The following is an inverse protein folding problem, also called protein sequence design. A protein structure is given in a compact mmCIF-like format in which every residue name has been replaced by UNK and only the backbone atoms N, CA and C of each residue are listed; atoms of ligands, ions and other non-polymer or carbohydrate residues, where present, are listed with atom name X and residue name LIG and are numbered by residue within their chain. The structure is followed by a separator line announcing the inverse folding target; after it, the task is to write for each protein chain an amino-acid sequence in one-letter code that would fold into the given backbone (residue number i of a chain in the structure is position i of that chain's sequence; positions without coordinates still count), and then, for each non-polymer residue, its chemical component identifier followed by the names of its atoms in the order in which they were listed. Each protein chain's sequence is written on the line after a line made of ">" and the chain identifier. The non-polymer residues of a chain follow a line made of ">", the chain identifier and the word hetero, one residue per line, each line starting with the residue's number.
data_IF_534426699693
#
_entry.id   IF_534426699693
#
_cell.length_a   1.000
_cell.length_b   1.000
_cell.length_c   1.000
_cell.angle_alpha   90.00
_cell.angle_beta   90.00
_cell.angle_gamma   90.00
#
_symmetry.space_group_name_H-M   'P 1'
#
loop_
_entity.id
_entity.type
_entity.pdbx_description
1 polymer ?
#
# COMPACT_ATOMS: atom_id res chain seq x y z
N UNK A 1 -20.20 23.90 43.52
CA UNK A 1 -19.10 24.61 44.06
C UNK A 1 -18.20 24.60 43.08
N UNK A 2 -17.72 25.35 42.36
CA UNK A 2 -16.79 25.82 41.24
C UNK A 2 -15.15 26.22 42.59
N UNK A 3 -14.74 25.18 42.99
CA UNK A 3 -13.51 25.44 43.67
C UNK A 3 -12.56 25.60 42.31
N UNK A 4 -12.52 26.87 41.61
CA UNK A 4 -11.14 27.01 41.13
C UNK A 4 -9.92 27.52 41.56
N UNK A 5 -9.46 26.16 42.09
CA UNK A 5 -7.83 26.72 42.86
C UNK A 5 -7.23 27.00 42.03
N UNK A 6 -6.94 29.06 42.50
CA UNK A 6 -5.81 29.87 41.91
C UNK A 6 -4.50 28.63 42.28
N UNK A 7 -4.30 28.23 41.36
CA UNK A 7 -2.75 27.11 41.48
C UNK A 7 -1.51 27.73 41.29
N UNK A 8 -1.42 29.87 41.36
CA UNK A 8 -0.19 29.93 41.61
C UNK A 8 -0.18 30.72 42.60
N UNK A 9 -1.33 30.90 43.68
CA UNK A 9 -0.99 31.32 45.18
C UNK A 9 -1.00 30.45 46.26
N UNK A 10 -0.69 29.19 45.83
CA UNK A 10 -0.20 28.05 46.90
C UNK A 10 0.91 27.64 46.31
N UNK A 11 1.40 27.91 44.87
CA UNK A 11 2.58 26.77 44.57
C UNK A 11 3.76 26.76 45.69
N UNK A 12 4.44 27.83 46.57
CA UNK A 12 4.93 27.66 47.64
C UNK A 12 4.83 26.52 48.40
N UNK A 13 3.21 26.20 49.13
CA UNK A 13 3.02 25.85 49.80
C UNK A 13 2.96 24.12 49.06
N UNK A 14 2.75 23.50 47.99
CA UNK A 14 2.67 22.61 47.32
C UNK A 14 4.35 21.81 46.88
N UNK A 15 5.18 23.09 46.85
CA UNK A 15 6.63 22.65 46.65
C UNK A 15 7.22 22.29 47.90
N UNK A 16 6.42 23.23 49.52
CA UNK A 16 7.25 22.34 50.41
C UNK A 16 6.54 21.00 50.92
N UNK A 17 5.36 20.93 50.11
CA UNK A 17 4.46 19.61 50.87
C UNK A 17 5.33 18.93 50.26
N UNK A 18 5.63 18.51 48.84
CA UNK A 18 6.18 17.90 47.92
C UNK A 18 7.87 17.53 48.73
N UNK A 19 8.56 18.97 48.86
CA UNK A 19 9.86 18.44 49.68
C UNK A 19 10.01 17.26 50.85
N UNK A 20 8.56 17.50 51.50
CA UNK A 20 8.17 16.97 53.01
C UNK A 20 8.01 15.50 52.50
N UNK A 21 6.86 15.22 51.56
CA UNK A 21 6.51 13.69 51.21
C UNK A 21 8.28 12.69 50.42
N UNK A 22 9.09 13.69 49.83
CA UNK A 22 10.37 13.26 49.04
C UNK A 22 10.86 12.86 50.00
N UNK A 23 11.25 13.27 51.23
CA UNK A 23 12.17 12.48 52.06
C UNK A 23 11.23 11.85 53.23
N UNK A 24 9.89 12.22 53.19
CA UNK A 24 9.30 11.01 54.25
C UNK A 24 7.55 10.85 54.10
N UNK A 25 7.29 9.77 52.80
CA UNK A 25 6.08 9.65 52.29
C UNK A 25 5.07 9.77 53.98
N UNK A 26 5.19 9.24 54.71
CA UNK A 26 4.25 9.44 55.94
C UNK A 26 4.12 11.19 56.21
N UNK A 27 4.85 12.00 56.20
CA UNK A 27 4.92 13.37 56.93
C UNK A 27 3.88 14.20 56.35
N UNK A 28 3.33 13.89 55.63
CA UNK A 28 2.48 14.69 54.78
C UNK A 28 1.06 13.70 54.62
N UNK A 29 -0.20 14.39 54.59
CA UNK A 29 -1.66 13.76 54.78
C UNK A 29 -2.01 12.95 53.70
N UNK A 30 -2.73 11.97 54.32
CA UNK A 30 -3.31 11.04 53.06
C UNK A 30 -3.79 11.21 51.47
N UNK A 31 -4.35 12.18 51.51
CA UNK A 31 -4.90 13.07 50.40
C UNK A 31 -3.44 13.59 49.29
N UNK A 32 -2.22 14.01 50.21
CA UNK A 32 -1.34 14.27 49.67
C UNK A 32 -0.19 14.25 49.07
N UNK A 33 -0.42 12.80 50.18
CA UNK A 33 0.90 11.61 49.61
C UNK A 33 0.18 10.59 48.27
N UNK A 34 -1.37 10.61 48.49
CA UNK A 34 -1.74 10.01 46.80
C UNK A 34 -1.72 11.08 45.74
N UNK A 35 -1.71 12.55 45.89
CA UNK A 35 -1.66 13.13 44.93
C UNK A 35 -0.01 13.23 44.63
N UNK A 36 0.80 13.18 45.13
CA UNK A 36 2.30 12.83 44.72
C UNK A 36 3.19 11.65 44.53
N UNK A 37 2.27 10.91 44.74
CA UNK A 37 2.57 9.17 44.37
C UNK A 37 2.18 9.47 42.64
N UNK A 38 0.67 9.60 42.81
CA UNK A 38 -0.10 9.54 41.07
C UNK A 38 0.50 10.59 40.46
N UNK A 39 1.43 11.72 40.99
CA UNK A 39 2.08 12.36 39.90
C UNK A 39 2.95 12.23 39.62
N UNK A 40 3.85 11.41 40.43
CA UNK A 40 5.67 11.14 40.25
C UNK A 40 5.25 9.80 39.39
N UNK A 41 4.17 8.92 39.54
CA UNK A 41 3.88 7.76 38.31
C UNK A 41 3.27 8.16 37.33
N UNK A 42 2.73 9.46 37.38
CA UNK A 42 2.42 10.15 36.08
C UNK A 42 3.82 10.64 34.94
N UNK A 43 4.71 11.24 36.03
CA UNK A 43 6.01 12.12 35.43
C UNK A 43 7.15 11.17 35.15
N UNK A 44 7.11 9.68 35.38
CA UNK A 44 7.74 8.73 35.14
C UNK A 44 8.04 9.34 33.71
N UNK A 45 8.96 9.39 32.99
CA UNK A 45 9.69 9.09 31.54
C UNK A 45 8.56 8.28 31.10
N UNK A 46 7.61 8.39 30.33
CA UNK A 46 7.07 7.32 29.73
C UNK A 46 7.59 6.63 28.25
N UNK A 47 9.09 6.58 28.69
CA UNK A 47 10.20 6.22 27.42
C UNK A 47 9.67 5.29 26.59
N UNK A 48 8.82 4.51 26.24
CA UNK A 48 8.42 3.45 25.03
C UNK A 48 6.67 3.75 24.76
N UNK A 49 6.29 4.09 25.70
CA UNK A 49 4.48 4.53 25.30
C UNK A 49 4.87 5.58 24.09
N UNK A 50 5.13 6.17 24.16
CA UNK A 50 5.21 7.42 23.31
C UNK A 50 5.75 7.29 21.99
N UNK A 51 7.20 6.59 22.08
CA UNK A 51 7.60 5.92 20.58
C UNK A 51 7.36 5.10 19.72
N UNK A 52 6.72 3.87 20.57
CA UNK A 52 5.73 2.86 20.21
C UNK A 52 4.19 3.32 19.28
N UNK A 53 3.61 4.41 20.11
CA UNK A 53 2.56 4.97 20.03
C UNK A 53 3.11 5.38 18.19
N UNK A 54 4.27 6.48 18.21
CA UNK A 54 4.45 6.85 17.30
C UNK A 54 4.62 6.08 15.89
N UNK A 55 5.76 5.12 16.25
CA UNK A 55 5.87 4.02 15.69
C UNK A 55 4.68 3.26 15.20
N UNK A 56 3.81 2.61 15.60
CA UNK A 56 2.47 2.00 15.05
C UNK A 56 1.66 3.26 14.65
N UNK A 57 1.04 4.56 14.43
CA UNK A 57 0.77 5.86 13.69
C UNK A 57 1.09 5.69 12.34
N UNK A 58 2.95 5.44 12.19
CA UNK A 58 4.05 5.04 10.80
C UNK A 58 3.77 4.42 10.40
N UNK A 59 3.25 2.99 11.16
CA UNK A 59 3.03 1.78 10.13
C UNK A 59 1.65 2.05 9.48
N UNK A 60 0.68 2.26 10.81
CA UNK A 60 -0.74 2.13 9.96
C UNK A 60 -0.82 3.17 8.69
N UNK A 61 -0.20 4.74 8.74
CA UNK A 61 -0.24 5.69 7.60
C UNK A 61 0.60 4.40 6.31
N UNK A 62 1.89 3.85 6.40
CA UNK A 62 2.34 3.12 5.66
C UNK A 62 1.58 2.14 5.01
N UNK A 63 1.13 0.95 5.87
CA UNK A 63 -0.02 0.34 5.09
C UNK A 63 -1.17 0.16 4.39
N UNK A 64 -1.96 1.82 5.00
CA UNK A 64 -2.98 2.44 3.88
C UNK A 64 -2.27 3.03 2.93
N UNK A 65 -0.87 3.63 2.99
CA UNK A 65 -0.08 3.81 1.14
C UNK A 65 -0.38 2.44 0.65
N UNK A 66 0.49 1.76 1.50
CA UNK A 66 0.48 0.44 0.52
C UNK A 66 -1.22 -0.04 -0.37
N UNK A 67 -2.09 -0.42 0.35
CA UNK A 67 -3.24 -0.58 0.16
C UNK A 67 -4.31 0.20 -0.80
N UNK A 68 -3.88 1.56 -0.82
CA UNK A 68 -3.86 2.78 -1.46
C UNK A 68 -3.63 2.14 -2.90
N UNK A 69 -1.98 2.34 -2.86
CA UNK A 69 -1.00 1.55 -4.16
C UNK A 69 -1.82 0.54 -4.89
N UNK A 70 -2.07 -0.73 -4.06
CA UNK A 70 -2.72 -1.99 -5.28
C UNK A 70 -4.29 -1.35 -5.74
N UNK A 71 -4.68 -0.48 -4.95
CA UNK A 71 -6.18 0.11 -5.44
C UNK A 71 -6.19 0.49 -6.85
N UNK A 72 -5.00 1.89 -6.25
CA UNK A 72 -4.45 2.22 -7.74
C UNK A 72 -4.36 1.40 -8.86
N UNK A 73 -3.66 0.63 -9.08
CA UNK A 73 -3.11 -0.17 -9.91
C UNK A 73 -4.12 -0.90 -10.55
N UNK A 74 -5.18 -1.77 -9.24
CA UNK A 74 -6.26 -2.02 -10.11
C UNK A 74 -7.31 -1.45 -10.51
N UNK A 75 -7.39 -0.59 -10.13
CA UNK A 75 -8.50 0.71 -10.95
C UNK A 75 -7.94 0.98 -12.20
N UNK A 76 -6.58 1.64 -12.20
CA UNK A 76 -6.18 2.39 -13.33
C UNK A 76 -4.69 1.60 -14.03
N UNK A 77 -4.37 0.81 -13.52
CA UNK A 77 -3.27 0.21 -14.40
C UNK A 77 -3.31 -0.27 -16.00
N UNK A 78 -4.42 -0.29 -16.39
CA UNK A 78 -5.11 -0.32 -18.15
C UNK A 78 -4.72 0.68 -18.40
N UNK A 79 -4.56 2.32 -18.19
CA UNK A 79 -4.46 3.44 -18.60
C UNK A 79 -3.10 3.51 -18.96
N UNK A 80 -2.17 2.49 -18.04
CA UNK A 80 -0.73 2.48 -18.85
C UNK A 80 -0.33 1.25 -18.75
N UNK A 81 -1.22 0.87 -19.29
CA UNK A 81 -0.72 -1.06 -20.29
C UNK A 81 -0.22 -0.37 -21.50
N UNK A 82 0.78 -1.52 -21.81
CA UNK A 82 1.20 -1.92 -23.31
C UNK A 82 -0.13 -2.43 -24.38
N UNK A 83 -0.82 -2.34 -24.75
CA UNK A 83 -2.13 -2.30 -25.57
C UNK A 83 -1.66 -2.14 -27.30
N UNK A 84 -1.10 -1.17 -27.36
CA UNK A 84 -0.73 -0.61 -28.38
C UNK A 84 0.74 -1.11 -29.12
N UNK A 85 0.33 -2.16 -30.52
CA UNK A 85 1.98 -3.14 -30.59
C UNK A 85 2.56 -1.67 -31.96
N UNK A 86 2.19 -0.49 -31.96
CA UNK A 86 2.80 -0.01 -32.69
C UNK A 86 3.40 1.78 -32.06
N UNK A 87 2.93 1.85 -30.86
CA UNK A 87 3.70 2.52 -30.05
C UNK A 87 4.94 2.39 -29.53
N UNK A 88 5.80 3.44 -29.57
CA UNK A 88 7.17 3.10 -28.86
C UNK A 88 7.20 3.26 -27.72
N UNK A 89 6.64 3.59 -26.68
CA UNK A 89 6.40 4.49 -25.29
C UNK A 89 5.27 3.94 -24.94
N UNK A 90 5.21 4.00 -23.16
CA UNK A 90 4.08 3.07 -22.32
C UNK A 90 3.66 4.29 -22.24
N UNK A 91 2.00 4.56 -22.27
CA UNK A 91 1.17 5.61 -21.86
C UNK A 91 1.65 5.62 -20.24
N UNK A 92 1.50 6.79 -19.87
CA UNK A 92 2.10 7.79 -18.53
C UNK A 92 0.31 8.30 -17.93
N UNK A 93 0.26 7.61 -16.78
CA UNK A 93 -0.88 8.36 -15.55
C UNK A 93 0.07 8.77 -14.29
N UNK A 94 -0.18 10.32 -14.32
CA UNK A 94 0.42 10.54 -13.40
C UNK A 94 0.03 10.46 -11.67
N UNK A 95 -1.50 9.72 -12.01
CA UNK A 95 -1.69 9.51 -10.31
C UNK A 95 -1.40 7.78 -9.77
N UNK A 96 -0.70 7.30 -11.12
CA UNK A 96 0.40 5.91 -10.37
C UNK A 96 1.95 6.74 -10.50
N UNK A 97 2.07 7.99 -10.71
CA UNK A 97 3.09 7.99 -10.33
C UNK A 97 3.60 7.91 -8.71
N UNK A 98 5.00 7.65 -8.27
CA UNK A 98 5.30 7.31 -6.61
C UNK A 98 4.92 8.76 -5.70
N UNK A 99 4.83 9.73 -5.99
CA UNK A 99 4.36 10.95 -5.58
C UNK A 99 3.24 10.93 -5.57
N UNK A 100 2.09 10.76 -6.12
CA UNK A 100 0.87 10.30 -5.86
C UNK A 100 0.25 9.70 -5.40
N UNK A 101 1.00 8.73 -5.54
CA UNK A 101 0.52 7.24 -4.21
C UNK A 101 0.97 7.83 -2.86
N UNK A 102 1.71 8.48 -2.53
CA UNK A 102 2.37 8.77 -1.32
C UNK A 102 3.38 8.46 -1.03
N UNK A 103 4.18 8.13 -2.08
CA UNK A 103 5.86 7.20 -1.57
C UNK A 103 7.02 8.35 -2.29
N UNK A 104 8.27 7.91 -1.75
CA UNK A 104 9.59 8.70 -2.29
C UNK A 104 10.51 7.68 -2.54
N UNK A 105 11.59 7.66 -3.31
CA UNK A 105 12.26 6.75 -3.73
C UNK A 105 12.80 5.97 -2.78
N UNK A 106 13.19 6.72 -1.56
CA UNK A 106 13.77 6.25 -0.10
C UNK A 106 12.81 5.20 0.42
N UNK A 107 11.54 5.35 -0.09
CA UNK A 107 11.10 4.12 0.14
C UNK A 107 10.52 2.40 -0.03
N UNK A 108 10.88 2.66 -1.23
CA UNK A 108 11.45 1.50 -2.49
C UNK A 108 12.20 0.31 -1.60
N UNK A 109 12.99 0.21 -0.66
CA UNK A 109 13.65 -0.62 0.16
C UNK A 109 12.61 -1.19 1.35
N UNK A 110 11.56 -0.66 1.24
CA UNK A 110 10.77 -0.86 2.52
C UNK A 110 10.61 -2.12 2.94
N UNK A 111 10.34 -2.87 3.64
CA UNK A 111 9.09 -4.34 3.31
C UNK A 111 7.51 -3.87 4.12
N UNK A 112 7.33 -4.70 2.67
CA UNK A 112 5.68 -4.12 2.85
C UNK A 112 4.99 -5.75 2.72
N UNK A 113 3.73 -5.67 2.92
CA UNK A 113 2.93 -6.83 2.96
C UNK A 113 1.34 -5.71 2.69
N UNK A 114 0.19 -6.67 1.74
CA UNK A 114 -1.03 -6.31 2.04
C UNK A 114 -1.81 -7.70 2.14
N UNK A 115 -3.39 -7.31 2.74
CA UNK A 115 -4.32 -8.32 2.32
C UNK A 115 -4.37 -8.59 1.12
N UNK A 116 -4.51 -7.57 0.36
CA UNK A 116 -4.96 -7.63 -1.08
C UNK A 116 -4.31 -7.68 -2.23
N UNK A 117 -3.07 -7.64 -1.82
CA UNK A 117 -2.20 -8.26 -2.72
C UNK A 117 -1.26 -9.71 -2.48
N UNK A 118 -1.20 -10.60 -3.28
CA UNK A 118 -0.25 -12.19 -2.89
C UNK A 118 -0.14 -12.67 -1.97
N UNK A 119 -1.73 -12.89 -1.03
CA UNK A 119 -1.99 -13.78 0.02
C UNK A 119 -0.74 -13.37 1.08
N UNK A 120 -0.82 -11.74 1.66
CA UNK A 120 -0.20 -10.99 2.19
C UNK A 120 1.08 -11.27 2.83
N UNK A 121 2.03 -12.14 1.64
CA UNK A 121 3.77 -12.19 1.37
C UNK A 121 4.05 -10.78 1.61
N UNK A 122 5.07 -10.97 2.18
CA UNK A 122 6.29 -9.37 2.69
C UNK A 122 6.78 -9.38 1.36
N UNK A 123 7.00 -9.03 0.95
CA UNK A 123 8.04 -8.07 0.09
C UNK A 123 8.77 -7.02 -0.05
N UNK A 124 9.40 -6.15 -0.90
CA UNK A 124 9.81 -5.08 -1.04
C UNK A 124 9.43 -3.98 -1.63
N UNK A 125 9.26 -3.20 -1.28
CA UNK A 125 7.99 -2.17 -2.27
C UNK A 125 8.29 -1.93 -3.93
N UNK A 126 9.39 -1.96 -4.41
CA UNK A 126 9.68 -2.46 -5.62
C UNK A 126 9.54 -3.56 -6.36
N UNK A 127 9.68 -4.52 -5.76
CA UNK A 127 9.25 -5.80 -6.01
C UNK A 127 7.48 -6.01 -6.14
N UNK A 128 6.66 -4.93 -5.36
CA UNK A 128 5.50 -5.05 -5.32
C UNK A 128 4.72 -4.10 -6.31
N UNK A 129 5.79 -3.18 -6.71
CA UNK A 129 5.22 -2.38 -7.84
C UNK A 129 5.34 -2.91 -9.01
N UNK A 130 6.56 -3.65 -9.28
CA UNK A 130 7.41 -4.10 -10.52
C UNK A 130 5.94 -5.51 -10.77
N UNK A 131 5.24 -6.08 -9.57
CA UNK A 131 4.25 -7.29 -9.57
C UNK A 131 2.78 -6.59 -9.97
N UNK A 132 2.33 -5.31 -9.13
CA UNK A 132 1.29 -4.34 -9.70
C UNK A 132 1.56 -4.25 -11.19
N UNK A 133 2.43 -3.55 -11.73
CA UNK A 133 2.84 -3.47 -13.28
C UNK A 133 2.63 -4.84 -14.37
N UNK A 134 3.30 -5.62 -13.77
CA UNK A 134 2.90 -6.88 -14.98
C UNK A 134 2.01 -7.42 -14.73
N UNK A 135 1.17 -7.16 -13.71
CA UNK A 135 -0.31 -7.94 -13.77
C UNK A 135 -1.42 -6.81 -14.37
N UNK A 136 -1.18 -5.30 -14.04
CA UNK A 136 -2.22 -4.72 -14.64
C UNK A 136 -1.65 -4.08 -15.52
N UNK A 137 -0.62 -3.71 -15.87
CA UNK A 137 0.17 -2.75 -16.86
C UNK A 137 0.82 -3.23 -17.75
N UNK A 138 1.11 -4.42 -18.05
CA UNK A 138 1.96 -4.98 -19.30
C UNK A 138 1.04 -5.20 -20.59
N UNK A 139 1.37 -6.50 -21.15
CA UNK A 139 0.70 -6.56 -22.36
C UNK A 139 -1.30 -6.41 -22.70
N UNK A 140 -1.24 -6.55 -21.13
CA UNK A 140 -3.23 -6.77 -21.14
C UNK A 140 -3.27 -5.50 -19.73
N UNK A 141 -4.24 -4.93 -20.31
CA UNK A 141 -5.20 -4.16 -19.76
C UNK A 141 -6.39 -4.38 -18.77
N UNK A 142 -6.13 -4.65 -17.80
CA UNK A 142 -7.34 -5.51 -16.93
C UNK A 142 -8.44 -4.04 -16.29
N UNK A 143 -9.60 -4.05 -16.96
CA UNK A 143 -10.66 -3.31 -16.33
C UNK A 143 -11.74 -4.10 -15.66
N UNK A 144 -11.56 -3.75 -14.71
CA UNK A 144 -12.97 -5.31 -13.33
C UNK A 144 -13.44 -4.22 -12.45
N UNK A 145 -12.74 -3.19 -11.82
CA UNK A 145 -13.06 -2.44 -10.65
C UNK A 145 -14.32 -1.92 -10.85
N UNK A 146 -15.06 -1.58 -12.11
CA UNK A 146 -16.14 -0.94 -12.78
C UNK A 146 -17.58 -2.46 -12.27
N UNK A 147 -17.28 -3.37 -11.74
CA UNK A 147 -17.91 -4.44 -11.80
C UNK A 147 -19.02 -3.88 -10.00
N UNK A 148 -19.51 -4.51 -9.98
CA UNK A 148 -20.59 -3.89 -8.82
C UNK A 148 -20.34 -5.35 -7.83
N UNK A 149 -20.19 -6.41 -8.20
CA UNK A 149 -20.44 -8.14 -7.21
C UNK A 149 -18.87 -7.68 -6.84
N UNK A 150 -18.88 -7.70 -5.63
CA UNK A 150 -17.22 -7.59 -4.81
C UNK A 150 -16.82 -9.63 -4.79
N UNK A 151 -17.71 -10.26 -4.92
CA UNK A 151 -17.15 -11.38 -5.14
C UNK A 151 -16.63 -11.90 -6.45
N UNK A 152 -17.27 -11.01 -7.10
CA UNK A 152 -16.32 -11.26 -8.89
C UNK A 152 -15.77 -10.38 -9.01
N UNK A 153 -15.16 -9.34 -8.60
CA UNK A 153 -13.93 -8.59 -8.75
C UNK A 153 -12.78 -9.13 -8.00
N UNK A 154 -13.17 -9.95 -6.35
CA UNK A 154 -12.30 -10.68 -5.68
C UNK A 154 -12.29 -11.62 -7.11
N UNK A 155 -13.16 -12.85 -7.51
CA UNK A 155 -12.38 -13.67 -8.34
C UNK A 155 -11.40 -12.92 -9.49
N UNK A 156 -11.71 -12.40 -9.99
CA UNK A 156 -11.09 -11.67 -11.35
C UNK A 156 -9.52 -11.58 -10.68
N UNK A 157 -9.60 -10.86 -9.32
CA UNK A 157 -8.21 -10.39 -8.69
C UNK A 157 -7.43 -11.83 -8.97
N UNK A 158 -7.88 -12.05 -7.86
CA UNK A 158 -7.12 -13.48 -7.41
C UNK A 158 -6.44 -14.23 -8.97
N UNK A 159 -7.55 -14.48 -9.76
CA UNK A 159 -6.92 -15.02 -11.11
C UNK A 159 -6.31 -14.37 -12.01
N UNK A 160 -6.08 -13.13 -11.78
CA UNK A 160 -4.98 -12.22 -12.26
C UNK A 160 -3.39 -12.67 -11.50
N UNK A 161 -3.66 -12.27 -9.87
CA UNK A 161 -2.33 -12.14 -9.63
C UNK A 161 -1.74 -13.62 -9.34
N UNK A 162 -3.04 -14.90 -9.19
CA UNK A 162 -2.26 -16.08 -9.01
C UNK A 162 -1.86 -16.70 -10.96
N UNK A 163 -2.01 -15.92 -11.85
CA UNK A 163 -1.34 -16.36 -13.03
C UNK A 163 0.08 -16.47 -12.85
N UNK A 164 0.77 -17.55 -13.13
CA UNK A 164 2.12 -17.39 -13.51
C UNK A 164 3.03 -16.78 -14.09
N UNK A 165 3.92 -16.34 -13.47
CA UNK A 165 4.86 -15.06 -13.97
C UNK A 165 5.58 -15.08 -15.15
N UNK A 166 5.80 -16.26 -15.37
CA UNK A 166 6.34 -16.79 -16.41
C UNK A 166 5.37 -17.96 -17.09
N UNK A 167 4.59 -18.37 -18.01
CA UNK A 167 4.09 -19.44 -18.53
C UNK A 167 5.37 -20.37 -19.24
N UNK A 168 5.72 -21.50 -18.93
CA UNK A 168 6.69 -22.42 -20.06
C UNK A 168 5.39 -22.75 -20.57
N UNK A 169 4.91 -21.68 -21.35
CA UNK A 169 3.71 -22.39 -22.50
C UNK A 169 4.21 -23.70 -22.98
N UNK A 170 4.31 -24.48 -23.20
CA UNK A 170 4.20 -25.84 -23.88
C UNK A 170 5.20 -25.85 -25.24
N UNK A 171 6.26 -25.94 -25.96
CA UNK A 171 6.87 -25.69 -27.08
C UNK A 171 5.59 -26.49 -28.22
N UNK A 172 4.93 -27.50 -27.85
CA UNK A 172 3.55 -27.40 -28.90
C UNK A 172 2.93 -26.06 -29.06
N UNK A 173 2.33 -25.95 -27.95
CA UNK A 173 1.53 -24.79 -28.12
C UNK A 173 2.15 -23.56 -28.44
N UNK A 174 3.18 -23.03 -27.91
CA UNK A 174 3.85 -22.10 -29.08
C UNK A 174 3.91 -22.51 -30.74
N UNK A 175 4.62 -24.03 -31.13
CA UNK A 175 4.26 -24.18 -32.62
C UNK A 175 3.00 -23.71 -33.04
N UNK A 176 1.99 -24.82 -32.41
CA UNK A 176 0.36 -24.25 -32.51
C UNK A 176 0.14 -22.75 -33.23
N UNK A 177 0.25 -21.74 -32.22
CA UNK A 177 -0.06 -20.37 -32.30
C UNK A 177 0.89 -19.96 -33.54
N UNK A 178 2.14 -20.01 -33.27
CA UNK A 178 2.80 -19.60 -34.37
C UNK A 178 2.50 -20.52 -35.67
N UNK A 179 1.80 -20.94 -36.04
CA UNK A 179 1.37 -21.81 -37.44
C UNK A 179 -0.21 -21.04 -37.37
N UNK A 180 -0.46 -20.89 -36.28
CA UNK A 180 -2.15 -20.15 -36.90
C UNK A 180 -1.75 -18.19 -37.27
N UNK A 181 -1.15 -17.94 -36.89
CA UNK A 181 -0.79 -16.75 -37.51
C UNK A 181 0.12 -17.20 -38.31
N UNK A 182 0.60 -17.66 -39.06
CA UNK A 182 1.62 -17.97 -40.48
C UNK A 182 0.32 -18.37 -41.45
N UNK A 183 -0.44 -19.26 -41.35
CA UNK A 183 -1.64 -19.03 -41.91
C UNK A 183 -2.49 -18.16 -42.57
N UNK A 184 -2.44 -17.28 -40.92
CA UNK A 184 -3.61 -16.01 -41.43
C UNK A 184 -2.91 -14.89 -42.39
N UNK A 185 -1.74 -14.84 -42.17
CA UNK A 185 -0.30 -13.86 -42.87
C UNK A 185 -0.18 -14.23 -44.26
N UNK A 186 -0.58 -15.66 -44.49
CA UNK A 186 -0.03 -16.40 -45.71
C UNK A 186 -1.22 -16.19 -46.70
N UNK A 187 -2.39 -16.46 -46.24
CA UNK A 187 -4.09 -16.42 -46.95
C UNK A 187 -4.32 -14.94 -47.20
N UNK A 188 -3.83 -14.06 -46.24
CA UNK A 188 -3.80 -12.59 -46.78
C UNK A 188 -2.97 -12.08 -48.16
N UNK A 189 -1.83 -12.88 -47.63
CA UNK A 189 -0.84 -12.54 -49.00
C UNK A 189 -1.06 -13.29 -50.29
N UNK A 190 -1.78 -14.73 -50.34
CA UNK A 190 -1.97 -15.03 -51.16
C UNK A 190 -3.61 -14.23 -51.96
N UNK A 191 -4.61 -13.85 -50.91
CA UNK A 191 -5.81 -12.92 -51.75
C UNK A 191 -4.84 -11.97 -52.27
N UNK A 192 -3.66 -11.12 -51.34
CA UNK A 192 -3.39 -10.32 -52.31
C UNK A 192 -2.56 -10.41 -53.67
N UNK A 193 -2.03 -11.38 -53.82
CA UNK A 193 -0.98 -11.78 -55.42
C UNK A 193 -2.24 -12.21 -56.25
N UNK A 194 -3.02 -13.03 -55.82
CA UNK A 194 -4.09 -13.45 -56.81
C UNK A 194 -5.32 -12.97 -57.09
N UNK A 195 -5.93 -12.12 -56.10
CA UNK A 195 -7.27 -11.23 -56.46
C UNK A 195 -6.54 -9.48 -56.31
N UNK A 196 -6.40 -9.54 -57.13
CA UNK A 196 -5.58 -7.70 -57.53
C UNK A 196 -6.76 -6.65 -57.77
N UNK A 197 -7.12 -5.69 -56.77
CA UNK A 197 -8.42 -4.93 -56.96
C UNK A 197 -9.32 -5.01 -56.33
N UNK A 198 -9.47 -6.39 -55.65
CA UNK A 198 -10.68 -6.27 -54.24
C UNK A 198 -10.03 -5.72 -52.84
N UNK A 199 -10.93 -4.96 -52.47
CA UNK A 199 -10.89 -4.48 -51.32
C UNK A 199 -11.20 -5.81 -50.16
N UNK A 200 -10.69 -5.63 -49.00
CA UNK A 200 -10.68 -6.72 -48.22
C UNK A 200 -10.59 -5.89 -46.61
#
# INVERSE_FOLDING_TARGET
>A
MRTSIDARSNLDLIEENYRRWQENPESVDSGWSAFFEGFELGDLPQRDGAAVAEAEVREAALQTRVDGLIYAYCSLGHTVAQVDPLAEKRPQNPLLSLRELGFRESDLDLRVSSKFFLDNRSMVLRDMLAGLERIYADSIGSEFMHIQDPRVREWIRKRLETRPHKHSTLRAVQVALLRTLLEAESFETFLHTRYVGQKR
#
